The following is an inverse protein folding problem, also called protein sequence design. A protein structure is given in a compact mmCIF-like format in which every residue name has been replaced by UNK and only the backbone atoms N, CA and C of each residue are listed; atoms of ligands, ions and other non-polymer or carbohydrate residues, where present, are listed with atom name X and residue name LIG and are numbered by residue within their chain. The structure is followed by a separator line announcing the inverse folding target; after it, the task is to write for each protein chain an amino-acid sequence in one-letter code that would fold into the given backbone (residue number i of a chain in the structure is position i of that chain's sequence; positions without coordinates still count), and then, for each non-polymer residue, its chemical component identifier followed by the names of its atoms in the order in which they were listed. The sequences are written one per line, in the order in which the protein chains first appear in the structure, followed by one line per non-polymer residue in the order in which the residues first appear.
data_IF_523865752225
#
_entry.id   IF_523865752225
#
_cell.length_a   1.000
_cell.length_b   1.000
_cell.length_c   1.000
_cell.angle_alpha   90.00
_cell.angle_beta   90.00
_cell.angle_gamma   90.00
#
_symmetry.space_group_name_H-M   'P 1'
#
loop_
_entity.id
_entity.type
_entity.pdbx_description
1 polymer ?
#
# COMPACT_ATOMS: atom_id res chain seq x y z
N UNK A 1 -20.08 1.97 -9.32
CA UNK A 1 -18.28 1.69 -8.13
C UNK A 1 -17.94 3.29 -8.72
N UNK A 2 -17.99 3.75 -7.49
CA UNK A 2 -17.00 5.45 -7.71
C UNK A 2 -15.55 4.58 -7.83
N UNK A 3 -15.21 5.68 -8.17
CA UNK A 3 -13.52 5.80 -8.45
C UNK A 3 -12.63 6.06 -6.73
N UNK A 4 -13.43 6.24 -5.75
CA UNK A 4 -12.72 6.39 -4.89
C UNK A 4 -13.18 4.80 -4.13
N UNK A 5 -13.95 3.86 -4.64
CA UNK A 5 -13.74 2.32 -3.96
C UNK A 5 -12.67 1.39 -4.35
N UNK A 6 -12.52 1.81 -5.97
CA UNK A 6 -10.98 1.41 -6.38
C UNK A 6 -9.79 1.91 -6.36
N UNK A 7 -9.93 2.88 -5.69
CA UNK A 7 -8.66 3.30 -5.34
C UNK A 7 -8.30 2.91 -4.25
N UNK A 8 -9.62 2.88 -3.08
CA UNK A 8 -9.19 2.09 -1.64
C UNK A 8 -8.85 0.89 -2.12
N UNK A 9 -9.67 -0.14 -2.69
CA UNK A 9 -9.28 -1.48 -3.33
C UNK A 9 -7.57 -2.07 -3.86
N UNK A 10 -7.11 -0.71 -4.22
CA UNK A 10 -5.91 -0.85 -5.33
C UNK A 10 -4.89 -0.82 -3.31
N UNK A 11 -5.19 0.20 -3.04
CA UNK A 11 -4.36 0.48 -1.78
C UNK A 11 -4.36 -0.90 -0.92
N UNK A 12 -5.57 -1.77 -0.32
CA UNK A 12 -5.51 -2.48 0.31
C UNK A 12 -4.66 -3.67 -0.42
N UNK A 13 -4.70 -3.92 -1.69
CA UNK A 13 -4.46 -5.18 -2.58
C UNK A 13 -2.90 -4.82 -2.26
N UNK A 14 -2.04 -3.78 -2.54
CA UNK A 14 -0.58 -3.23 -2.49
C UNK A 14 -0.28 -3.71 -0.83
N UNK A 15 -1.33 -2.83 0.11
CA UNK A 15 -0.83 -3.44 1.17
C UNK A 15 -0.67 -5.14 1.90
N UNK A 16 -2.07 -6.47 1.23
CA UNK A 16 -1.37 -7.18 1.20
C UNK A 16 -0.38 -8.01 0.51
N UNK A 17 0.11 -7.28 -0.62
CA UNK A 17 1.49 -7.36 -1.48
C UNK A 17 2.98 -7.53 -0.23
N UNK A 18 2.46 -6.20 0.39
CA UNK A 18 3.80 -6.10 0.98
C UNK A 18 3.64 -6.89 2.21
N UNK A 19 2.43 -7.21 2.89
CA UNK A 19 2.80 -7.92 4.21
C UNK A 19 3.22 -9.22 3.69
N UNK A 20 2.35 -10.30 2.69
CA UNK A 20 3.55 -11.03 2.18
C UNK A 20 4.68 -11.00 1.41
N UNK A 21 5.46 -9.91 1.11
CA UNK A 21 6.69 -9.66 1.00
C UNK A 21 7.52 -9.74 2.43
N UNK A 22 7.11 -8.95 3.27
CA UNK A 22 7.53 -9.08 4.55
C UNK A 22 7.86 -10.80 5.65
N UNK A 23 6.45 -11.07 4.81
CA UNK A 23 6.72 -12.58 5.77
C UNK A 23 7.70 -13.13 4.64
N UNK A 24 7.71 -13.45 3.37
CA UNK A 24 8.67 -14.17 2.58
C UNK A 24 10.01 -14.14 2.20
N UNK A 25 10.43 -12.54 2.72
CA UNK A 25 11.75 -11.69 2.38
C UNK A 25 12.80 -11.98 3.67
N UNK A 26 13.66 -12.61 3.43
CA UNK A 26 14.66 -13.10 4.77
C UNK A 26 15.17 -11.78 5.13
N UNK A 27 15.30 -10.96 4.52
CA UNK A 27 16.08 -9.82 4.71
C UNK A 27 15.01 -8.95 5.51
N UNK A 28 13.99 -8.47 4.93
CA UNK A 28 12.93 -7.91 6.09
C UNK A 28 12.11 -9.03 7.03
N UNK A 29 12.43 -10.11 7.43
CA UNK A 29 12.16 -10.68 8.02
C UNK A 29 13.22 -10.40 9.79
N UNK A 30 14.39 -9.80 9.16
CA UNK A 30 15.26 -9.84 10.01
C UNK A 30 15.10 -8.14 10.88
N UNK A 31 14.05 -7.47 10.09
CA UNK A 31 14.31 -6.14 10.73
C UNK A 31 14.62 -5.45 9.80
N UNK A 32 15.48 -5.50 8.56
CA UNK A 32 16.00 -4.85 7.76
C UNK A 32 15.61 -4.55 6.90
N UNK A 33 15.42 -3.22 6.30
CA UNK A 33 15.26 -2.92 5.38
C UNK A 33 15.68 -3.06 3.70
N UNK A 34 14.40 -4.27 2.97
CA UNK A 34 14.75 -4.29 1.79
C UNK A 34 14.40 -3.23 0.57
N UNK A 35 15.11 -3.22 -0.24
CA UNK A 35 14.98 -2.31 -1.74
C UNK A 35 13.49 -2.36 -2.09
N UNK A 36 13.11 -3.79 -1.76
CA UNK A 36 11.50 -4.24 -2.28
C UNK A 36 10.76 -3.69 -1.68
N UNK A 37 10.70 -3.87 -0.36
CA UNK A 37 10.28 -3.54 1.23
C UNK A 37 9.83 -2.19 1.04
N UNK A 38 11.05 -1.52 0.55
CA UNK A 38 10.84 -0.05 0.57
C UNK A 38 9.81 0.84 -0.38
N UNK A 39 9.83 -0.29 -1.70
CA UNK A 39 9.20 0.54 -3.01
C UNK A 39 7.38 -0.22 -2.33
N UNK A 40 7.41 -1.08 -2.23
CA UNK A 40 6.27 -1.54 -1.68
C UNK A 40 5.81 -0.59 -0.79
N UNK A 41 6.27 0.02 0.36
CA UNK A 41 5.80 0.57 1.30
C UNK A 41 5.64 2.13 0.59
N UNK A 42 6.19 2.33 -0.02
CA UNK A 42 6.13 3.54 -0.54
C UNK A 42 4.68 3.73 -1.78
N UNK A 43 5.04 2.56 -2.13
CA UNK A 43 3.30 2.41 -3.44
C UNK A 43 2.10 2.22 -2.50
N UNK A 44 2.07 1.11 -1.30
CA UNK A 44 0.93 1.54 -0.24
C UNK A 44 0.57 3.09 -0.34
N UNK A 45 1.98 4.27 0.34
CA UNK A 45 1.28 5.21 1.03
C UNK A 45 1.32 6.03 -0.07
N UNK A 46 1.36 5.88 -1.20
CA UNK A 46 0.95 6.57 -2.78
C UNK A 46 -0.46 6.40 -3.08
N UNK A 47 -0.92 5.10 -2.90
CA UNK A 47 -2.22 4.71 -3.24
C UNK A 47 -2.97 4.61 -2.10
N UNK A 48 -2.71 4.56 -0.77
CA UNK A 48 -3.54 5.49 0.70
C UNK A 48 -3.48 6.97 -0.16
N UNK A 49 -3.12 7.67 -0.24
CA UNK A 49 -3.05 9.19 -0.29
C UNK A 49 -4.14 9.83 -1.69
N UNK A 50 -3.73 8.70 -2.58
CA UNK A 50 -4.70 8.96 -3.69
C UNK A 50 -6.28 8.33 -3.29
N UNK A 51 -6.39 7.42 -2.75
CA UNK A 51 -7.74 7.28 -2.34
C UNK A 51 -8.57 8.35 -1.01
N UNK A 52 -7.39 8.70 -0.49
CA UNK A 52 -8.39 9.74 0.28
C UNK A 52 -8.35 11.08 -0.45
N UNK A 53 -7.70 11.60 -1.47
CA UNK A 53 -7.68 12.64 -1.90
C UNK A 53 -9.10 12.48 -3.31
N UNK A 54 -9.50 11.18 -3.85
CA UNK A 54 -10.42 10.75 -4.28
C UNK A 54 -11.80 10.61 -3.49
N UNK A 55 -11.97 10.84 -2.10
CA UNK A 55 -13.03 10.75 -0.90
C UNK A 55 -13.22 12.32 -1.08
N UNK A 56 -14.56 12.63 -1.48
CA UNK A 56 -15.40 13.95 -1.26
C UNK A 56 -15.13 14.50 -0.17
N UNK A 57 -14.93 15.55 0.26
CA UNK A 57 -14.65 15.95 1.59
C UNK A 57 -16.09 16.90 1.38
N UNK A 58 -17.26 15.93 2.12
CA UNK A 58 -18.06 16.70 1.73
C UNK A 58 -18.31 17.68 3.54
N UNK A 59 -17.37 18.81 3.72
CA UNK A 59 -17.18 19.87 4.36
C UNK A 59 -18.77 20.79 4.56
#
# INVERSE_FOLDING_TARGET
MTVTDGATAHADELYRIQLRHLDDCPTCRKGVECSQGVRLRRAVRAARLAADKGRPRWT
#
